data_IF_654832503116
#
_entry.id   IF_654832503116
#
_cell.length_a   1.000
_cell.length_b   1.000
_cell.length_c   1.000
_cell.angle_alpha   90.00
_cell.angle_beta   90.00
_cell.angle_gamma   90.00
#
_symmetry.space_group_name_H-M   'P 1'
#
loop_
_entity.id
_entity.type
_entity.pdbx_description
1 polymer ?
#
# COMPACT_ATOMS: atom_id res chain seq x y z
N UNK A 1 75.82 33.34 16.73
CA UNK A 1 74.31 34.09 16.25
C UNK A 1 73.58 32.77 15.80
N UNK A 2 72.71 31.69 16.51
CA UNK A 2 72.19 31.36 15.78
C UNK A 2 70.77 31.49 15.22
N UNK A 3 70.17 31.53 13.58
CA UNK A 3 69.47 31.56 13.15
C UNK A 3 68.66 30.07 13.04
N UNK A 4 67.20 30.51 13.33
CA UNK A 4 66.36 29.15 13.60
C UNK A 4 65.40 29.45 12.72
N UNK A 5 65.79 28.57 11.77
CA UNK A 5 64.73 28.53 9.73
C UNK A 5 63.79 27.73 10.79
N UNK A 6 62.42 28.60 11.14
CA UNK A 6 61.13 27.94 11.85
C UNK A 6 60.01 27.50 10.09
N UNK A 7 60.81 25.94 9.56
CA UNK A 7 59.41 25.62 8.87
C UNK A 7 58.26 25.67 9.02
N UNK A 8 57.32 26.20 8.34
CA UNK A 8 55.84 26.42 8.39
C UNK A 8 55.58 25.49 7.63
N UNK A 9 55.54 23.68 8.07
CA UNK A 9 54.41 22.68 7.45
C UNK A 9 52.75 23.09 7.81
N UNK A 10 52.13 23.61 6.54
CA UNK A 10 50.57 23.71 6.35
C UNK A 10 50.55 22.37 5.91
N UNK A 11 49.78 21.96 6.63
CA UNK A 11 48.96 20.84 6.34
C UNK A 11 47.81 20.99 4.97
N UNK A 12 47.93 20.55 4.04
CA UNK A 12 46.95 20.83 3.23
C UNK A 12 45.86 20.03 3.34
N UNK A 13 44.73 20.27 3.71
CA UNK A 13 43.52 19.69 4.00
C UNK A 13 42.90 19.12 2.64
N UNK A 14 43.19 18.09 1.75
CA UNK A 14 42.00 17.42 0.85
C UNK A 14 40.63 17.34 0.98
N UNK A 15 39.91 18.38 1.19
CA UNK A 15 38.28 18.48 1.43
C UNK A 15 37.77 17.42 0.29
N UNK A 16 37.54 16.18 0.72
CA UNK A 16 37.16 14.91 0.11
C UNK A 16 35.13 15.75 0.16
N UNK A 17 34.68 16.65 -0.85
CA UNK A 17 33.61 16.26 -0.91
C UNK A 17 32.63 15.30 -1.06
N UNK A 18 31.50 14.71 -0.55
CA UNK A 18 30.78 13.66 -0.78
C UNK A 18 30.18 13.45 -2.07
N UNK A 19 30.02 13.32 -2.98
CA UNK A 19 29.46 13.09 -4.31
C UNK A 19 28.33 12.41 -3.85
N UNK A 20 26.93 13.09 -3.83
CA UNK A 20 25.51 12.99 -3.48
C UNK A 20 25.35 12.49 -5.09
N UNK A 21 25.39 10.77 -4.67
CA UNK A 21 25.47 10.31 -6.12
C UNK A 21 23.26 10.43 -5.84
N UNK A 22 22.48 10.57 -6.57
CA UNK A 22 21.21 10.97 -6.63
C UNK A 22 20.67 9.81 -6.94
N UNK A 23 20.26 9.09 -5.63
CA UNK A 23 19.60 7.88 -6.01
C UNK A 23 17.95 8.66 -6.80
N UNK A 24 17.93 8.15 -8.36
CA UNK A 24 16.42 8.42 -8.39
C UNK A 24 15.77 7.36 -7.77
N UNK A 25 14.60 8.49 -7.27
CA UNK A 25 13.54 7.04 -6.38
C UNK A 25 12.78 6.44 -7.79
N UNK A 26 12.74 5.28 -7.31
CA UNK A 26 11.78 4.72 -8.52
C UNK A 26 10.49 5.34 -8.50
N UNK A 27 9.88 5.92 -10.19
CA UNK A 27 8.35 6.38 -9.50
C UNK A 27 7.81 5.79 -8.58
N UNK A 28 6.98 6.56 -7.71
CA UNK A 28 5.85 5.78 -7.10
C UNK A 28 4.42 5.46 -7.59
N UNK A 29 3.71 4.32 -7.54
CA UNK A 29 2.75 4.04 -8.40
C UNK A 29 1.66 5.35 -7.78
N UNK A 30 0.68 5.38 -8.61
CA UNK A 30 -0.81 6.32 -8.54
C UNK A 30 -1.00 5.54 -7.65
N UNK A 31 -1.55 5.55 -6.26
CA UNK A 31 -2.74 4.79 -6.15
C UNK A 31 -3.99 5.20 -6.42
N UNK A 32 -4.86 4.19 -6.84
CA UNK A 32 -6.05 4.47 -7.33
C UNK A 32 -7.48 3.44 -6.58
N UNK A 33 -6.63 2.31 -5.93
CA UNK A 33 -7.74 1.44 -4.96
C UNK A 33 -7.03 0.96 -3.69
N UNK A 34 -7.51 0.02 -3.11
CA UNK A 34 -7.29 -0.43 -2.46
C UNK A 34 -7.69 -2.07 -2.46
N UNK A 35 -6.98 -2.63 -2.29
CA UNK A 35 -7.09 -4.42 -2.57
C UNK A 35 -7.32 -5.19 -0.96
N UNK A 36 -8.19 -4.94 -0.18
CA UNK A 36 -8.54 -5.37 0.64
C UNK A 36 -8.86 -7.36 1.11
N UNK A 37 -7.84 -7.92 2.04
CA UNK A 37 -8.10 -9.32 2.30
C UNK A 37 -9.02 -9.35 3.48
N UNK A 38 -9.92 -9.65 3.90
CA UNK A 38 -10.63 -10.50 5.08
C UNK A 38 -10.49 -11.85 4.94
N UNK A 39 -9.97 -12.44 6.07
CA UNK A 39 -10.10 -14.01 6.60
C UNK A 39 -10.23 -14.10 7.86
N UNK A 40 -11.02 -15.28 8.08
CA UNK A 40 -11.33 -15.52 9.58
C UNK A 40 -9.95 -15.75 10.32
N UNK A 41 -9.89 -15.34 11.95
CA UNK A 41 -8.38 -15.73 12.33
C UNK A 41 -8.57 -16.95 12.88
N UNK A 42 -7.46 -17.29 13.01
CA UNK A 42 -7.15 -18.47 13.63
C UNK A 42 -8.26 -18.90 15.28
N UNK A 43 -9.13 -19.85 14.98
CA UNK A 43 -9.67 -20.83 15.65
C UNK A 43 -10.99 -19.91 15.86
N UNK A 44 -11.44 -19.25 14.60
CA UNK A 44 -12.39 -18.59 14.15
C UNK A 44 -13.68 -19.53 13.59
N UNK A 45 -14.67 -20.17 14.25
CA UNK A 45 -15.25 -21.17 13.15
C UNK A 45 -16.39 -20.74 12.67
N UNK A 46 -16.28 -21.62 11.23
CA UNK A 46 -17.60 -21.48 10.33
C UNK A 46 -19.28 -21.22 10.82
N UNK A 47 -19.35 -21.67 11.95
CA UNK A 47 -20.72 -21.20 13.15
C UNK A 47 -20.64 -20.07 13.29
N UNK A 48 -19.62 -19.15 13.98
CA UNK A 48 -19.19 -18.45 14.47
C UNK A 48 -19.48 -17.31 13.39
N UNK A 49 -18.79 -17.00 12.18
CA UNK A 49 -19.23 -16.35 11.11
C UNK A 49 -20.48 -16.37 10.12
N UNK A 50 -20.66 -17.33 9.84
CA UNK A 50 -22.50 -17.81 9.48
C UNK A 50 -23.51 -17.00 10.89
N UNK A 51 -23.35 -17.17 11.97
CA UNK A 51 -24.48 -15.97 12.67
C UNK A 51 -24.30 -14.19 12.37
N UNK A 52 -23.41 -14.05 12.26
CA UNK A 52 -22.70 -12.79 11.99
C UNK A 52 -23.25 -12.36 10.19
N UNK A 53 -23.16 -13.01 9.04
CA UNK A 53 -23.41 -13.13 7.97
C UNK A 53 -24.61 -12.73 7.56
N UNK A 54 -25.42 -12.38 8.02
CA UNK A 54 -27.02 -11.53 7.33
C UNK A 54 -26.40 -10.56 7.63
N UNK A 55 -26.22 -9.83 8.82
CA UNK A 55 -26.12 -8.63 8.91
C UNK A 55 -24.78 -8.13 8.18
N UNK A 56 -23.85 -8.71 8.15
CA UNK A 56 -22.82 -8.89 7.34
C UNK A 56 -22.93 -8.28 5.72
N UNK A 57 -23.58 -9.08 4.79
CA UNK A 57 -24.29 -8.73 3.65
C UNK A 57 -25.02 -7.66 3.59
N UNK A 58 -26.18 -7.61 4.92
CA UNK A 58 -26.56 -6.29 4.50
C UNK A 58 -25.87 -5.07 4.63
N UNK A 59 -24.88 -5.04 5.34
CA UNK A 59 -23.94 -3.68 5.45
C UNK A 59 -23.25 -3.74 4.54
N UNK A 60 -22.62 -4.90 3.87
CA UNK A 60 -21.74 -4.98 2.61
C UNK A 60 -22.43 -4.19 1.24
N UNK A 61 -23.35 -4.68 1.23
CA UNK A 61 -24.14 -4.57 -0.14
C UNK A 61 -24.35 -3.23 -0.25
N UNK A 62 -24.90 -1.94 0.36
CA UNK A 62 -24.95 -0.81 0.24
C UNK A 62 -23.44 -0.07 -0.32
N UNK A 63 -21.98 -0.66 0.47
CA UNK A 63 -20.95 -0.29 -0.08
C UNK A 63 -20.92 -0.53 -1.63
N UNK A 64 -21.09 -1.14 -2.04
CA UNK A 64 -21.23 -2.14 -3.31
C UNK A 64 -21.59 -0.93 -3.96
N UNK A 65 -23.10 -0.95 -3.81
CA UNK A 65 -24.22 0.02 -4.67
C UNK A 65 -23.49 1.20 -4.72
N UNK A 66 -23.10 1.65 -3.71
CA UNK A 66 -22.24 3.10 -3.56
C UNK A 66 -20.84 3.38 -4.50
N UNK A 67 -20.72 2.35 -4.73
CA UNK A 67 -19.46 2.47 -5.46
C UNK A 67 -18.03 2.78 -4.72
N UNK A 68 -18.19 2.07 -3.32
CA UNK A 68 -17.10 2.16 -2.41
C UNK A 68 -16.41 0.83 -2.35
N UNK A 69 -16.92 -0.17 -2.54
CA UNK A 69 -16.55 -1.60 -3.19
C UNK A 69 -16.54 -1.55 -4.78
N UNK A 70 -15.65 -1.76 -5.44
CA UNK A 70 -15.66 -1.82 -6.94
C UNK A 70 -15.79 -2.78 -7.46
N UNK A 71 -14.76 -3.95 -6.73
CA UNK A 71 -15.17 -5.39 -6.83
C UNK A 71 -15.05 -6.49 -5.86
N UNK A 72 -15.62 -7.33 -5.49
CA UNK A 72 -15.53 -8.49 -4.51
C UNK A 72 -15.48 -9.53 -4.83
N UNK A 73 -14.74 -10.25 -4.24
CA UNK A 73 -14.51 -12.03 -4.49
C UNK A 73 -14.50 -12.71 -3.18
N UNK A 74 -15.01 -13.94 -3.62
CA UNK A 74 -15.28 -14.93 -2.51
C UNK A 74 -13.62 -15.44 -2.73
N UNK A 75 -12.60 -15.85 -1.83
CA UNK A 75 -11.33 -16.60 -2.39
C UNK A 75 -11.65 -17.63 -2.66
N UNK A 76 -10.75 -18.13 -3.31
CA UNK A 76 -10.63 -19.68 -4.33
C UNK A 76 -10.65 -21.39 -3.34
N UNK A 77 -9.62 -20.55 -2.20
CA UNK A 77 -9.90 -21.77 -0.80
C UNK A 77 -11.04 -21.44 0.19
N UNK A 78 -11.96 -20.69 -0.14
CA UNK A 78 -13.15 -20.62 0.61
C UNK A 78 -12.52 -20.07 2.03
N UNK A 79 -11.54 -19.23 2.54
CA UNK A 79 -11.35 -18.80 3.60
C UNK A 79 -11.01 -16.92 3.63
N UNK A 80 -12.95 -16.54 2.92
CA UNK A 80 -12.75 -15.30 3.05
C UNK A 80 -12.82 -14.52 1.84
N UNK A 81 -12.89 -13.47 2.06
CA UNK A 81 -13.47 -12.57 0.80
C UNK A 81 -12.17 -11.69 0.55
N UNK A 82 -12.04 -11.14 -0.62
CA UNK A 82 -11.46 -9.94 -1.56
C UNK A 82 -12.34 -9.40 -1.84
N UNK A 83 -11.41 -7.69 -1.44
CA UNK A 83 -12.66 -6.20 -1.88
C UNK A 83 -11.42 -5.55 -2.52
N UNK A 84 -12.27 -5.28 -3.62
CA UNK A 84 -11.40 -3.71 -4.03
C UNK A 84 -11.63 -2.59 -3.77
N UNK A 85 -11.19 -1.82 -3.44
CA UNK A 85 -11.87 -0.33 -2.28
C UNK A 85 -11.49 0.72 -3.13
N UNK A 86 -13.15 1.96 -3.64
CA UNK A 86 -12.62 2.63 -4.11
C UNK A 86 -12.24 3.72 -3.79
N UNK A 87 -10.76 3.60 -2.84
CA UNK A 87 -10.52 4.79 -1.92
C UNK A 87 -8.61 4.69 -2.65
N UNK A 88 -7.83 6.03 -2.24
CA UNK A 88 -6.53 6.14 -1.81
C UNK A 88 -5.62 6.01 -0.88
N UNK A 89 -6.46 5.88 0.33
CA UNK A 89 -5.55 5.59 1.63
C UNK A 89 -5.82 4.34 2.18
N UNK A 90 -5.06 3.73 2.67
CA UNK A 90 -5.25 2.69 3.34
C UNK A 90 -5.84 2.81 4.50
N UNK A 91 -6.06 4.28 5.40
CA UNK A 91 -6.35 4.64 7.07
C UNK A 91 -8.07 4.78 6.38
N UNK A 92 -8.19 5.25 5.28
CA UNK A 92 -9.81 5.36 4.47
C UNK A 92 -10.37 4.14 4.16
N UNK A 93 -9.47 3.04 3.74
CA UNK A 93 -9.81 1.66 4.10
C UNK A 93 -10.21 1.02 4.73
N UNK A 94 -9.32 0.72 6.16
CA UNK A 94 -9.36 0.56 7.18
C UNK A 94 -10.57 1.27 8.13
N UNK A 95 -11.17 2.07 8.36
CA UNK A 95 -12.26 2.61 8.67
C UNK A 95 -13.22 2.38 8.24
N UNK A 96 -13.71 2.21 6.86
CA UNK A 96 -14.60 1.74 6.02
C UNK A 96 -15.07 -0.16 6.44
N UNK A 97 -14.09 -0.90 6.20
CA UNK A 97 -14.08 -2.33 7.35
C UNK A 97 -14.53 -2.27 8.59
N UNK A 98 -13.85 -1.67 9.27
CA UNK A 98 -13.99 -1.88 10.96
C UNK A 98 -14.65 -1.18 11.53
N UNK A 99 -16.20 -0.78 10.14
CA UNK A 99 -17.85 -0.50 10.44
C UNK A 99 -18.66 -1.66 10.00
N UNK A 100 -17.98 -3.12 9.55
CA UNK A 100 -18.45 -4.20 8.98
C UNK A 100 -18.67 -5.06 10.43
N UNK A 101 -19.80 -5.70 10.28
CA UNK A 101 -19.52 -6.36 11.80
C UNK A 101 -19.42 -7.61 12.01
N UNK A 102 -18.68 -8.10 10.74
CA UNK A 102 -17.42 -9.29 11.16
C UNK A 102 -15.88 -8.60 11.86
N UNK A 103 -15.69 -7.48 11.25
CA UNK A 103 -14.47 -6.23 11.68
C UNK A 103 -15.02 -6.13 13.30
N UNK A 104 -16.10 -5.66 13.92
CA UNK A 104 -16.51 -5.39 14.78
C UNK A 104 -16.28 -6.31 16.02
N UNK A 105 -17.38 -7.46 15.53
CA UNK A 105 -16.70 -8.53 16.26
C UNK A 105 -15.42 -9.29 16.14
N UNK A 106 -14.64 -8.57 15.80
CA UNK A 106 -13.26 -8.98 15.72
C UNK A 106 -12.60 -10.73 15.44
N UNK A 107 -13.59 -11.08 14.20
CA UNK A 107 -13.22 -12.21 13.79
C UNK A 107 -12.69 -12.10 12.85
N UNK A 108 -12.06 -11.24 12.26
CA UNK A 108 -11.38 -11.22 10.92
C UNK A 108 -10.17 -10.71 11.15
N UNK A 109 -8.94 -11.29 10.18
CA UNK A 109 -7.81 -10.96 10.01
C UNK A 109 -7.78 -9.80 8.10
N UNK A 110 -7.24 -8.91 8.71
CA UNK A 110 -7.41 -7.55 7.70
C UNK A 110 -5.99 -7.52 6.98
N UNK A 111 -6.10 -7.57 5.62
CA UNK A 111 -4.98 -7.00 4.61
C UNK A 111 -5.16 -5.83 3.55
N UNK A 112 -4.51 -5.16 3.90
CA UNK A 112 -4.57 -3.90 3.19
C UNK A 112 -2.88 -3.61 2.39
N UNK A 113 -4.06 -3.69 1.26
CA UNK A 113 -2.88 -3.58 -0.36
C UNK A 113 -2.99 -2.32 -1.17
N UNK A 114 -2.60 -1.36 -0.77
CA UNK A 114 -3.01 0.28 -1.83
C UNK A 114 -2.00 -0.47 -3.15
N UNK A 115 -3.31 -0.18 -4.35
CA UNK A 115 -2.87 -0.39 -5.59
C UNK A 115 -2.96 0.43 -6.52
N UNK A 116 -2.32 0.25 -7.91
CA UNK A 116 -2.38 1.62 -8.36
C UNK A 116 -2.64 0.80 -10.29
N UNK A 117 -2.41 1.59 -11.25
CA UNK A 117 -1.85 0.98 -12.48
C UNK A 117 -0.52 0.78 -12.64
N UNK A 118 -0.72 -0.52 -13.76
CA UNK A 118 0.51 -1.47 -13.52
C UNK A 118 1.71 -0.28 -14.53
N UNK A 119 3.05 -0.14 -13.47
CA UNK A 119 3.61 0.57 -14.13
C UNK A 119 4.33 0.53 -15.45
N UNK A 120 4.77 -0.67 -15.28
CA UNK A 120 5.43 -1.05 -16.83
C UNK A 120 4.79 -0.89 -18.21
N UNK A 121 3.03 -0.49 -17.80
CA UNK A 121 2.20 -0.32 -19.55
C UNK A 121 2.74 1.30 -19.85
N UNK A 122 3.52 2.46 -18.92
CA UNK A 122 3.61 3.64 -19.14
C UNK A 122 4.71 3.36 -19.83
N UNK A 123 5.67 2.78 -20.03
CA UNK A 123 6.74 2.60 -20.89
C UNK A 123 6.34 2.91 -22.84
N UNK A 124 4.77 1.72 -23.01
CA UNK A 124 4.55 1.53 -24.31
C UNK A 124 3.64 2.86 -24.72
N UNK A 125 3.55 4.00 -23.64
CA UNK A 125 3.13 5.37 -24.02
C UNK A 125 4.19 6.01 -24.30
N UNK A 126 5.57 6.11 -23.89
CA UNK A 126 6.15 6.89 -24.17
C UNK A 126 6.94 6.51 -25.40
N UNK A 127 7.40 5.31 -25.79
CA UNK A 127 7.67 5.29 -27.02
C UNK A 127 6.97 5.09 -28.23
N UNK A 128 5.69 5.59 -28.18
CA UNK A 128 4.23 5.23 -29.32
C UNK A 128 4.76 6.82 -30.12
N UNK A 129 4.98 6.53 -31.61
CA UNK A 129 5.48 7.28 -32.57
C UNK A 129 4.73 8.51 -32.78
N UNK A 130 3.37 8.07 -31.89
CA UNK A 130 2.69 9.61 -32.28
C UNK A 130 3.17 11.28 -31.46
N UNK A 131 3.92 10.76 -30.78
CA UNK A 131 5.12 11.78 -30.17
C UNK A 131 6.04 12.44 -30.73
N UNK A 132 6.35 12.08 -32.06
CA UNK A 132 7.60 12.96 -32.63
C UNK A 132 7.07 13.67 -33.83
#
# INVERSE_FOLDING_TARGET
MKIEMFFLLLPFAMVLAPMAQGQSTPPQPKITGVLTILSPKPGVTAPQVMKIMPDEIRATVPLYLDGKIQQWFTRGDGRGVIFLLNCTDVAEARALIANLPLSKENLMDEQFIPVGPLLPLGILLRDSPANK
#
